data_IF_604464185022
#
_entry.id   IF_604464185022
#
_cell.length_a   1.000
_cell.length_b   1.000
_cell.length_c   1.000
_cell.angle_alpha   90.00
_cell.angle_beta   90.00
_cell.angle_gamma   90.00
#
_symmetry.space_group_name_H-M   'P 1'
#
loop_
_entity.id
_entity.type
_entity.pdbx_description
1 polymer ?
#
# COMPACT_ATOMS: atom_id res chain seq x y z
N UNK A 1 -28.35 10.63 60.54
CA UNK A 1 -26.91 11.09 60.07
C UNK A 1 -26.15 9.86 58.91
N UNK A 2 -26.68 10.64 57.96
CA UNK A 2 -26.19 9.24 56.45
C UNK A 2 -24.79 9.68 56.70
N UNK A 3 -23.87 8.69 56.63
CA UNK A 3 -22.36 8.38 56.47
C UNK A 3 -22.20 8.66 54.48
N UNK A 4 -21.51 9.04 54.27
CA UNK A 4 -21.20 9.22 52.78
C UNK A 4 -20.24 8.15 52.53
N UNK A 5 -20.60 7.10 51.44
CA UNK A 5 -20.35 6.55 50.82
C UNK A 5 -18.35 6.66 49.96
N UNK A 6 -17.83 6.11 50.57
CA UNK A 6 -15.88 6.32 49.76
C UNK A 6 -16.09 6.22 48.71
N UNK A 7 -15.61 7.42 47.80
CA UNK A 7 -15.22 7.52 46.52
C UNK A 7 -14.26 6.27 46.26
N UNK A 8 -14.30 5.59 44.56
CA UNK A 8 -13.65 4.88 44.41
C UNK A 8 -12.73 4.92 43.43
N UNK A 9 -11.59 5.67 43.53
CA UNK A 9 -10.81 5.89 42.30
C UNK A 9 -10.65 4.53 41.02
N UNK A 10 -10.75 5.02 40.15
CA UNK A 10 -10.49 4.22 39.33
C UNK A 10 -9.20 3.85 38.95
N UNK A 11 -8.69 2.60 39.40
CA UNK A 11 -7.54 2.11 38.54
C UNK A 11 -6.92 2.21 36.99
N UNK A 12 -6.64 2.93 37.09
CA UNK A 12 -5.65 3.27 35.63
C UNK A 12 -4.52 1.78 35.48
N UNK A 13 -5.75 0.66 34.43
CA UNK A 13 -5.11 -0.07 34.38
C UNK A 13 -3.45 -0.07 33.71
N UNK A 14 -2.45 -0.13 34.03
CA UNK A 14 -1.14 0.18 32.85
C UNK A 14 -1.53 -0.62 31.65
N UNK A 15 -1.92 -0.79 30.73
CA UNK A 15 -1.42 -1.63 29.58
C UNK A 15 0.15 -2.07 29.72
N UNK A 16 0.22 -3.22 30.11
CA UNK A 16 1.96 -3.57 29.62
C UNK A 16 2.05 -3.05 28.47
N UNK A 17 3.04 -2.65 28.06
CA UNK A 17 3.54 -2.41 26.50
C UNK A 17 3.57 -3.85 25.99
N UNK A 18 2.95 -4.46 25.24
CA UNK A 18 3.30 -5.67 24.73
C UNK A 18 4.69 -5.79 23.74
N UNK A 19 5.44 -6.21 24.43
CA UNK A 19 6.69 -6.44 23.32
C UNK A 19 6.32 -6.83 22.27
N UNK A 20 7.44 -6.16 21.15
CA UNK A 20 6.64 -6.60 19.52
C UNK A 20 6.65 -8.00 19.64
N UNK A 21 6.00 -8.98 19.57
CA UNK A 21 5.76 -10.52 19.34
C UNK A 21 7.20 -10.31 17.96
N UNK A 22 8.09 -10.84 18.06
CA UNK A 22 8.84 -11.61 17.21
C UNK A 22 7.80 -12.76 16.61
N UNK A 23 7.31 -12.34 16.06
CA UNK A 23 6.42 -12.72 14.94
C UNK A 23 7.18 -13.18 13.51
N UNK A 24 7.68 -14.64 13.78
CA UNK A 24 8.37 -14.95 12.98
C UNK A 24 7.70 -14.97 11.62
N UNK A 25 8.44 -14.11 10.75
CA UNK A 25 7.79 -14.40 9.38
C UNK A 25 7.75 -15.40 8.88
N UNK A 26 6.63 -16.46 8.00
CA UNK A 26 6.37 -17.37 7.65
C UNK A 26 7.53 -17.33 6.35
N UNK A 27 8.50 -17.04 6.40
CA UNK A 27 9.76 -17.87 5.39
C UNK A 27 9.57 -18.30 4.12
N UNK A 28 8.31 -17.48 2.86
CA UNK A 28 8.25 -18.11 1.89
C UNK A 28 9.26 -19.09 1.50
N UNK A 29 8.76 -19.84 -0.08
CA UNK A 29 10.33 -19.95 -0.43
C UNK A 29 11.00 -19.00 -0.78
N UNK A 30 12.66 -19.29 -0.57
CA UNK A 30 13.91 -18.22 -0.72
C UNK A 30 13.61 -17.91 -2.37
N UNK A 31 12.62 -16.87 -2.13
CA UNK A 31 12.33 -16.08 -3.84
C UNK A 31 13.53 -15.34 -3.49
N UNK A 32 14.29 -15.53 -2.78
CA UNK A 32 16.06 -14.26 -3.39
C UNK A 32 15.41 -13.05 -3.79
N UNK A 33 14.49 -12.20 -3.23
CA UNK A 33 14.31 -11.04 -2.85
C UNK A 33 15.26 -10.05 -2.16
N UNK A 34 15.61 -8.55 -3.17
CA UNK A 34 16.71 -8.06 -3.16
C UNK A 34 16.36 -6.88 -2.23
N UNK A 35 14.75 -6.46 -1.95
CA UNK A 35 14.51 -5.50 -1.49
C UNK A 35 14.47 -4.14 -2.16
N UNK A 36 14.89 -4.39 -3.80
CA UNK A 36 14.86 -3.48 -4.80
C UNK A 36 14.18 -3.54 -5.87
N UNK A 37 13.68 -2.20 -5.94
CA UNK A 37 13.07 -2.49 -7.71
C UNK A 37 13.28 -0.85 -8.62
N UNK A 38 14.26 -1.24 -9.89
CA UNK A 38 14.61 -0.42 -10.25
C UNK A 38 15.84 0.62 -9.49
N UNK A 39 16.73 0.08 -8.51
CA UNK A 39 17.61 0.60 -8.19
C UNK A 39 16.94 1.07 -6.64
N UNK A 40 15.48 1.13 -6.43
CA UNK A 40 14.82 2.62 -5.43
C UNK A 40 14.72 0.77 -4.70
N UNK A 41 13.82 1.25 -3.51
CA UNK A 41 13.79 0.40 -2.39
C UNK A 41 12.27 0.01 -2.14
N UNK A 42 12.13 -0.78 -1.91
CA UNK A 42 10.93 -1.44 -2.19
C UNK A 42 10.49 -2.88 -0.94
N UNK A 43 9.24 -3.22 -0.74
CA UNK A 43 8.79 -4.13 0.37
C UNK A 43 8.80 -5.68 -0.54
N UNK A 44 8.78 -6.07 0.14
CA UNK A 44 8.52 -7.94 -0.28
C UNK A 44 7.31 -7.82 -1.89
N UNK A 45 6.33 -7.29 -1.22
CA UNK A 45 5.31 -7.46 -2.36
C UNK A 45 5.04 -6.65 -3.45
N UNK A 46 5.93 -5.42 -2.70
CA UNK A 46 6.21 -4.51 -4.35
C UNK A 46 7.42 -5.10 -5.20
N UNK A 47 8.38 -5.75 -4.72
CA UNK A 47 9.29 -6.48 -5.36
C UNK A 47 8.44 -7.61 -6.32
N UNK A 48 7.85 -8.58 -5.47
CA UNK A 48 7.25 -9.44 -6.15
C UNK A 48 6.22 -8.83 -7.82
N UNK A 49 5.24 -7.90 -6.91
CA UNK A 49 4.61 -7.38 -8.24
C UNK A 49 5.52 -6.65 -9.35
N UNK A 50 6.70 -6.29 -9.01
CA UNK A 50 7.25 -5.61 -10.02
C UNK A 50 8.06 -6.72 -10.89
N UNK A 51 8.47 -7.60 -10.56
CA UNK A 51 8.95 -9.42 -11.15
C UNK A 51 7.56 -9.82 -11.86
N UNK A 52 6.69 -9.91 -11.56
CA UNK A 52 5.45 -10.01 -12.22
C UNK A 52 4.86 -9.86 -13.04
N UNK A 53 5.52 -8.42 -13.70
CA UNK A 53 5.16 -7.18 -14.40
C UNK A 53 6.23 -7.81 -15.76
N UNK A 54 7.78 -7.95 -14.87
CA UNK A 54 8.60 -8.15 -15.64
C UNK A 54 8.76 -9.28 -16.44
N UNK A 55 7.95 -10.17 -15.54
CA UNK A 55 8.22 -12.02 -16.41
C UNK A 55 6.67 -12.09 -17.56
N UNK A 56 6.06 -10.94 -17.59
CA UNK A 56 4.93 -10.70 -18.73
C UNK A 56 5.36 -9.55 -19.42
N UNK A 57 6.84 -9.35 -19.56
CA UNK A 57 7.02 -8.85 -20.55
C UNK A 57 6.47 -6.79 -20.00
N UNK A 58 5.35 -6.61 -19.22
CA UNK A 58 5.26 -4.78 -18.75
C UNK A 58 6.36 -4.25 -18.70
N UNK A 59 6.24 -3.04 -19.65
CA UNK A 59 7.26 -1.85 -19.00
C UNK A 59 6.47 -0.99 -17.52
N UNK A 60 7.20 -0.47 -16.89
CA UNK A 60 6.50 0.31 -15.77
C UNK A 60 7.63 0.91 -15.34
N UNK A 61 6.80 1.69 -14.21
CA UNK A 61 7.70 2.82 -13.64
C UNK A 61 7.79 2.91 -12.19
N UNK A 62 8.39 2.69 -11.48
CA UNK A 62 8.42 2.38 -9.98
C UNK A 62 8.33 3.63 -9.15
N UNK A 63 7.45 3.90 -8.06
CA UNK A 63 7.28 5.33 -7.08
C UNK A 63 7.21 6.61 -7.83
N UNK A 64 6.08 6.83 -8.78
CA UNK A 64 5.65 7.97 -9.58
C UNK A 64 5.16 9.04 -8.93
N UNK A 65 5.82 10.24 -8.86
CA UNK A 65 5.09 11.46 -8.15
C UNK A 65 4.03 11.89 -8.75
N UNK A 66 3.02 12.54 -8.57
CA UNK A 66 2.23 13.43 -9.58
C UNK A 66 2.28 14.86 -8.51
N UNK A 67 2.09 15.50 -9.42
CA UNK A 67 1.82 17.11 -8.94
C UNK A 67 0.31 17.41 -9.16
N UNK A 68 -0.79 17.56 -7.53
CA UNK A 68 -1.96 17.67 -7.40
C UNK A 68 -1.92 19.87 -7.50
N UNK A 69 -2.84 20.47 -7.84
CA UNK A 69 -3.22 21.40 -8.69
C UNK A 69 -3.28 21.98 -6.74
N UNK A 70 -3.82 21.19 -5.83
CA UNK A 70 -4.43 21.71 -4.07
C UNK A 70 -2.39 21.42 -3.14
N UNK A 71 -1.76 21.01 -4.06
CA UNK A 71 -0.36 20.11 -3.32
C UNK A 71 0.17 21.31 -2.71
N UNK A 72 0.21 21.61 -1.32
CA UNK A 72 1.53 22.30 -0.60
C UNK A 72 2.95 21.69 -1.31
N UNK A 73 4.02 22.49 -1.33
CA UNK A 73 5.03 22.11 -1.06
C UNK A 73 5.28 20.66 0.16
N UNK A 74 5.67 19.58 -0.67
CA UNK A 74 6.09 18.67 0.55
C UNK A 74 4.81 17.54 0.13
N UNK A 75 3.54 17.94 -0.28
CA UNK A 75 2.26 17.07 -0.47
C UNK A 75 1.80 16.18 -1.57
N UNK A 76 3.69 16.26 -2.35
CA UNK A 76 3.50 15.29 -3.84
C UNK A 76 2.48 13.96 -3.16
N UNK A 77 1.80 13.28 -4.38
CA UNK A 77 1.32 12.38 -4.23
C UNK A 77 1.93 11.30 -4.83
N UNK A 78 2.14 10.04 -4.55
CA UNK A 78 3.50 9.24 -4.67
C UNK A 78 2.62 8.29 -5.61
N UNK A 79 2.68 6.86 -6.55
CA UNK A 79 1.94 5.92 -6.88
C UNK A 79 2.67 4.63 -6.98
N UNK A 80 2.52 3.68 -6.77
CA UNK A 80 3.85 2.91 -6.26
C UNK A 80 3.92 2.28 -7.47
N UNK A 81 3.12 1.91 -8.61
CA UNK A 81 3.27 1.55 -10.11
C UNK A 81 2.77 2.26 -11.12
N UNK A 82 3.26 2.68 -12.63
CA UNK A 82 2.72 3.49 -13.41
C UNK A 82 3.03 1.89 -14.75
N UNK A 83 2.01 1.55 -14.88
CA UNK A 83 2.05 -0.02 -15.68
C UNK A 83 1.76 0.79 -17.15
N UNK A 84 2.71 0.22 -18.41
CA UNK A 84 2.38 0.45 -19.91
C UNK A 84 1.81 -0.74 -20.32
N UNK A 85 0.29 -1.15 -20.22
CA UNK A 85 -0.24 -2.23 -21.10
C UNK A 85 -1.27 -1.41 -22.01
N UNK A 86 -1.05 -2.22 -23.22
CA UNK A 86 -2.44 -1.62 -24.19
C UNK A 86 -2.13 -0.68 -24.94
N UNK A 87 -0.72 0.37 -24.86
CA UNK A 87 -0.92 1.15 -25.37
C UNK A 87 -1.37 2.30 -24.35
N UNK A 88 -1.88 1.58 -22.71
CA UNK A 88 -2.60 3.27 -21.88
C UNK A 88 -1.40 2.66 -20.46
N UNK A 89 -1.52 3.94 -19.28
CA UNK A 89 -0.89 3.71 -18.71
C UNK A 89 -1.96 3.58 -17.39
N UNK A 90 -1.47 2.69 -16.55
CA UNK A 90 -1.97 1.77 -15.53
C UNK A 90 -1.17 2.42 -14.53
N UNK A 91 -2.05 3.03 -13.48
CA UNK A 91 -1.68 3.13 -12.26
C UNK A 91 -2.10 2.58 -11.55
N UNK A 92 -1.22 1.58 -10.29
CA UNK A 92 -1.23 0.71 -9.68
C UNK A 92 -0.59 1.19 -7.74
N UNK A 93 -1.84 1.12 -6.90
CA UNK A 93 -0.92 0.67 -5.54
C UNK A 93 -1.02 -0.38 -4.98
N UNK A 94 -0.10 -0.93 -4.68
CA UNK A 94 0.23 -2.05 -3.58
C UNK A 94 -0.17 -1.97 -2.04
N UNK A 95 -1.57 -2.04 -1.85
CA UNK A 95 -1.64 -1.60 -0.57
C UNK A 95 -1.25 -2.93 0.39
N UNK A 96 -0.13 -2.48 1.66
CA UNK A 96 0.58 -3.15 2.72
C UNK A 96 -0.32 -3.75 3.28
N UNK A 97 0.12 -4.69 4.45
CA UNK A 97 -0.75 -5.13 5.56
C UNK A 97 -0.57 -4.30 6.14
N UNK A 98 -2.37 -3.71 6.55
CA UNK A 98 -2.11 -2.08 7.30
C UNK A 98 -3.06 -2.85 8.90
N UNK A 99 -2.11 -2.30 9.76
CA UNK A 99 -1.94 -2.28 11.04
C UNK A 99 -3.35 -0.91 10.99
N UNK A 100 -4.49 -1.64 12.23
CA UNK A 100 -5.49 -0.70 12.24
C UNK A 100 -5.89 0.83 11.81
N UNK A 101 -6.27 0.96 10.60
CA UNK A 101 -6.73 2.03 10.05
C UNK A 101 -8.36 3.19 11.09
N UNK A 102 -7.26 4.30 11.65
CA UNK A 102 -8.75 4.79 11.79
C UNK A 102 -9.27 5.44 10.78
N UNK A 103 -10.91 5.45 10.74
CA UNK A 103 -11.86 6.22 9.78
C UNK A 103 -11.66 7.51 9.43
N UNK A 104 -10.41 8.26 10.34
CA UNK A 104 -9.76 9.68 9.48
C UNK A 104 -8.76 9.36 8.35
N UNK A 105 -7.43 8.36 8.61
CA UNK A 105 -7.20 7.85 7.42
C UNK A 105 -8.09 7.31 6.42
N UNK A 106 -8.86 6.47 6.57
CA UNK A 106 -9.71 6.43 5.48
C UNK A 106 -10.36 7.37 4.56
N UNK A 107 -10.82 8.55 5.19
CA UNK A 107 -11.00 9.31 4.78
C UNK A 107 -9.99 10.23 3.88
N UNK A 108 -9.26 10.29 3.97
CA UNK A 108 -8.03 10.80 3.51
C UNK A 108 -7.44 9.96 2.20
N UNK A 109 -7.47 8.91 2.43
CA UNK A 109 -7.10 7.92 1.31
C UNK A 109 -8.42 7.62 0.40
N UNK A 110 -9.42 8.11 0.62
CA UNK A 110 -10.63 8.42 -0.17
C UNK A 110 -10.33 9.94 -0.81
N UNK A 111 -10.23 10.58 -0.42
CA UNK A 111 -9.73 12.09 -0.82
C UNK A 111 -8.89 12.11 -2.15
N UNK A 112 -7.61 11.45 -1.42
CA UNK A 112 -5.66 11.22 -2.05
C UNK A 112 -6.63 10.56 -3.55
N UNK A 113 -7.70 9.47 -3.20
CA UNK A 113 -7.35 8.71 -4.83
C UNK A 113 -8.45 9.39 -5.85
N UNK A 114 -9.33 10.40 -5.23
CA UNK A 114 -10.42 11.10 -5.86
C UNK A 114 -9.38 12.48 -7.00
N UNK A 115 -8.62 12.69 -6.17
CA UNK A 115 -7.59 13.66 -6.39
C UNK A 115 -6.68 13.01 -7.32
N UNK A 116 -5.94 11.89 -7.46
CA UNK A 116 -5.05 11.37 -8.38
C UNK A 116 -5.67 11.17 -9.56
N UNK A 117 -6.83 10.31 -9.67
CA UNK A 117 -8.00 9.58 -10.91
C UNK A 117 -8.63 11.01 -11.28
N UNK A 118 -8.66 12.35 -10.65
CA UNK A 118 -8.79 13.55 -11.80
C UNK A 118 -7.62 14.01 -12.51
N UNK A 119 -6.15 13.96 -12.17
CA UNK A 119 -5.11 13.84 -12.49
C UNK A 119 -5.02 12.92 -13.74
N UNK A 120 -4.86 11.63 -13.70
CA UNK A 120 -4.76 10.25 -14.32
C UNK A 120 -6.21 10.58 -15.49
N UNK A 121 -7.24 11.09 -15.30
CA UNK A 121 -8.42 11.57 -16.33
C UNK A 121 -7.67 12.50 -17.40
N UNK A 122 -7.06 13.91 -16.75
CA UNK A 122 -6.57 14.84 -18.07
C UNK A 122 -5.19 14.47 -18.51
N UNK A 123 -4.29 13.33 -17.67
CA UNK A 123 -3.16 12.57 -18.54
C UNK A 123 -3.71 11.75 -19.20
N UNK A 124 -4.86 11.18 -19.73
CA UNK A 124 -5.39 10.38 -20.22
C UNK A 124 -4.60 8.67 -19.90
N UNK A 125 -4.57 8.68 -18.47
CA UNK A 125 -4.84 7.68 -17.47
C UNK A 125 -5.54 6.50 -17.22
N UNK A 126 -5.29 5.45 -17.06
CA UNK A 126 -6.49 4.33 -16.50
C UNK A 126 -6.58 5.42 -15.04
N UNK A 127 -7.89 5.05 -14.39
CA UNK A 127 -8.24 4.87 -13.03
C UNK A 127 -6.96 3.98 -11.83
N UNK A 128 -7.28 4.83 -10.54
CA UNK A 128 -6.28 3.92 -10.08
C UNK A 128 -6.48 2.49 -9.50
N UNK A 129 -5.59 1.77 -9.68
CA UNK A 129 -6.16 0.39 -9.32
C UNK A 129 -5.40 0.28 -8.00
N UNK A 130 -6.40 -0.81 -6.83
CA UNK A 130 -5.37 -1.44 -5.29
C UNK A 130 -5.02 -2.97 -5.65
N UNK A 131 -4.00 -3.04 -5.20
CA UNK A 131 -3.69 -4.54 -5.22
C UNK A 131 -3.39 -4.88 -3.64
N UNK A 132 -4.04 -5.65 -3.27
CA UNK A 132 -4.15 -5.80 -1.65
C UNK A 132 -2.89 -6.90 -1.28
N UNK A 133 -2.26 -6.49 -0.22
CA UNK A 133 -0.92 -7.37 -0.02
C UNK A 133 -1.28 -9.14 0.32
N UNK A 134 -2.09 -9.41 0.80
CA UNK A 134 -2.37 -10.87 0.60
C UNK A 134 -2.78 -11.71 -1.14
N UNK A 135 -3.13 -10.46 -1.88
CA UNK A 135 -2.77 -11.15 -2.99
C UNK A 135 -1.28 -11.47 -3.89
N UNK A 136 -0.52 -10.81 -3.01
CA UNK A 136 0.64 -11.04 -3.59
C UNK A 136 1.77 -11.71 -2.41
N UNK A 137 1.36 -12.17 -1.20
CA UNK A 137 2.22 -13.31 -0.36
C UNK A 137 3.46 -14.10 -0.60
N UNK A 138 2.94 -14.57 -1.80
CA UNK A 138 3.52 -15.10 -3.03
C UNK A 138 3.88 -15.19 -4.32
N UNK A 139 5.67 -15.11 -4.92
CA UNK A 139 5.36 -14.99 -5.81
C UNK A 139 4.56 -15.50 -7.55
N UNK A 140 4.38 -16.58 -7.13
CA UNK A 140 2.83 -17.08 -7.89
C UNK A 140 1.76 -16.75 -7.71
N UNK A 141 1.12 -15.78 -6.41
CA UNK A 141 0.71 -14.95 -6.41
C UNK A 141 0.13 -14.15 -7.44
N UNK A 142 1.19 -13.82 -6.69
CA UNK A 142 1.46 -11.92 -7.94
C UNK A 142 1.63 -12.17 -9.04
N UNK A 143 2.14 -13.27 -9.60
CA UNK A 143 2.17 -13.82 -11.36
C UNK A 143 0.27 -13.43 -11.81
N UNK A 144 -0.22 -14.56 -10.92
CA UNK A 144 -1.99 -14.65 -11.14
C UNK A 144 -2.68 -13.16 -11.84
N UNK A 145 -2.25 -12.28 -10.10
CA UNK A 145 -2.69 -11.66 -10.44
C UNK A 145 -2.40 -10.16 -11.24
N UNK A 146 -1.22 -10.58 -11.56
CA UNK A 146 -0.80 -9.58 -13.00
C UNK A 146 -1.05 -9.87 -14.20
N UNK A 147 -1.52 -11.45 -14.67
CA UNK A 147 -1.95 -12.22 -15.86
C UNK A 147 -3.43 -11.67 -15.74
N UNK A 148 -3.85 -11.89 -14.35
CA UNK A 148 -5.80 -11.09 -14.40
C UNK A 148 -5.92 -9.59 -15.06
N UNK A 149 -5.17 -9.28 -14.44
CA UNK A 149 -5.18 -7.76 -14.75
C UNK A 149 -4.52 -6.96 -16.13
N UNK A 150 -3.59 -7.63 -16.71
CA UNK A 150 -2.83 -7.44 -18.27
C UNK A 150 -2.99 -8.27 -18.97
N UNK A 151 -3.79 -9.54 -19.48
CA UNK A 151 -3.54 -10.06 -20.09
C UNK A 151 -5.22 -11.16 -20.19
#
# INVERSE_FOLDING_TARGET
>A
MTTPKPYRYRKVIRRRQAQPINRLLKIGPDEKLTGKVNGLDATDIEERFARALASVGLKFRFQVRFWTANSAPWQEKEVDFVVLAAGMFQPVEVDGQIGHRTSAQLGRDAIREVLLNAIFRRLGYLPLVRVKWFELETQEMADEVVRRMFR
#
